data_IF_113047637176
#
_entry.id   IF_113047637176
#
_cell.length_a   1.000
_cell.length_b   1.000
_cell.length_c   1.000
_cell.angle_alpha   90.00
_cell.angle_beta   90.00
_cell.angle_gamma   90.00
#
_symmetry.space_group_name_H-M   'P 1'
#
loop_
_entity.id
_entity.type
_entity.pdbx_description
1 polymer ?
#
# COMPACT_ATOMS: atom_id res chain seq x y z
N UNK A 1 -27.93 -76.22 -54.90
CA UNK A 1 -28.99 -75.30 -56.06
C UNK A 1 -28.37 -73.90 -55.85
N UNK A 2 -29.32 -73.13 -57.15
CA UNK A 2 -28.81 -71.64 -57.85
C UNK A 2 -28.83 -70.44 -56.65
N UNK A 3 -27.69 -70.12 -56.44
CA UNK A 3 -27.52 -68.53 -56.87
C UNK A 3 -28.32 -67.42 -54.86
N UNK A 4 -28.07 -66.32 -55.05
CA UNK A 4 -26.67 -65.80 -55.20
C UNK A 4 -26.26 -64.40 -53.65
N UNK A 5 -24.98 -64.21 -53.87
CA UNK A 5 -24.39 -62.62 -53.76
C UNK A 5 -25.62 -61.89 -53.19
N UNK A 6 -24.96 -60.37 -52.52
CA UNK A 6 -24.60 -60.17 -51.35
C UNK A 6 -24.97 -59.09 -50.16
N UNK A 7 -24.07 -58.19 -49.68
CA UNK A 7 -22.86 -57.41 -49.43
C UNK A 7 -21.85 -57.54 -48.11
N UNK A 8 -20.84 -57.23 -47.31
CA UNK A 8 -20.17 -56.43 -46.68
C UNK A 8 -20.34 -55.18 -46.39
N UNK A 9 -20.56 -55.12 -44.74
CA UNK A 9 -19.55 -55.24 -43.96
C UNK A 9 -19.91 -54.94 -42.46
N UNK A 10 -19.48 -55.71 -41.08
CA UNK A 10 -19.41 -55.44 -39.82
C UNK A 10 -19.29 -53.88 -39.53
N UNK A 11 -20.02 -53.92 -38.43
CA UNK A 11 -20.64 -53.92 -37.12
C UNK A 11 -19.69 -54.43 -36.18
N UNK A 12 -19.35 -53.37 -34.99
CA UNK A 12 -18.93 -53.08 -33.29
C UNK A 12 -17.61 -53.91 -32.85
N UNK A 13 -17.12 -52.65 -32.07
CA UNK A 13 -16.68 -52.60 -30.66
C UNK A 13 -16.43 -51.81 -30.06
N UNK A 14 -16.77 -50.46 -29.61
CA UNK A 14 -16.78 -50.55 -28.28
C UNK A 14 -15.24 -49.85 -27.56
N UNK A 15 -15.20 -48.88 -26.63
CA UNK A 15 -14.64 -48.73 -25.32
C UNK A 15 -14.61 -46.87 -24.77
N UNK A 16 -15.42 -46.42 -23.90
CA UNK A 16 -15.56 -45.12 -22.69
C UNK A 16 -15.61 -44.22 -23.85
N UNK A 17 -17.05 -43.32 -23.59
CA UNK A 17 -17.22 -42.54 -22.64
C UNK A 17 -16.40 -41.55 -21.97
N UNK A 18 -17.24 -40.14 -21.85
CA UNK A 18 -18.40 -39.78 -22.27
C UNK A 18 -18.38 -38.11 -22.63
N UNK A 19 -19.46 -37.34 -22.47
CA UNK A 19 -20.14 -36.50 -21.99
C UNK A 19 -20.80 -35.43 -22.63
N UNK A 20 -22.21 -34.83 -22.84
CA UNK A 20 -23.85 -35.33 -23.31
C UNK A 20 -24.10 -34.49 -23.38
N UNK A 21 -25.47 -35.27 -24.07
CA UNK A 21 -26.20 -34.01 -24.82
C UNK A 21 -27.36 -33.59 -24.43
N UNK A 22 -28.39 -32.42 -25.66
CA UNK A 22 -28.96 -31.51 -25.79
C UNK A 22 -30.22 -31.64 -24.68
N UNK A 23 -31.23 -30.46 -24.73
CA UNK A 23 -32.74 -30.17 -24.89
C UNK A 23 -33.50 -30.83 -23.57
N UNK A 24 -33.71 -29.34 -22.91
CA UNK A 24 -35.03 -28.96 -22.27
C UNK A 24 -36.47 -29.55 -22.59
N UNK A 25 -37.18 -28.72 -21.47
CA UNK A 25 -38.49 -28.68 -20.75
C UNK A 25 -38.79 -29.01 -19.53
N UNK A 26 -39.74 -27.94 -18.58
CA UNK A 26 -40.31 -27.76 -17.37
C UNK A 26 -40.41 -27.03 -16.71
N UNK A 27 -41.74 -26.46 -16.73
CA UNK A 27 -41.83 -25.14 -16.07
C UNK A 27 -41.64 -25.35 -14.30
N UNK A 28 -42.09 -24.06 -13.37
CA UNK A 28 -42.75 -24.54 -11.98
C UNK A 28 -41.84 -24.06 -11.25
N UNK A 29 -41.68 -23.48 -10.27
CA UNK A 29 -42.37 -22.76 -9.43
C UNK A 29 -41.92 -21.19 -8.78
N UNK A 30 -42.20 -19.90 -8.43
CA UNK A 30 -41.71 -18.69 -7.91
C UNK A 30 -40.98 -18.88 -6.84
N UNK A 31 -39.90 -17.50 -6.76
CA UNK A 31 -39.87 -16.66 -5.97
C UNK A 31 -39.44 -15.44 -6.39
N UNK A 32 -39.84 -14.44 -6.17
CA UNK A 32 -39.13 -13.10 -5.82
C UNK A 32 -37.33 -12.87 -5.60
N UNK A 33 -37.19 -11.61 -5.78
CA UNK A 33 -35.82 -10.91 -5.01
C UNK A 33 -34.39 -11.53 -5.58
N UNK A 34 -33.98 -11.06 -6.77
CA UNK A 34 -32.39 -10.18 -6.72
C UNK A 34 -32.97 -8.87 -6.80
N UNK A 35 -32.58 -7.92 -5.67
CA UNK A 35 -30.93 -8.00 -5.47
C UNK A 35 -30.46 -7.49 -5.91
N UNK A 36 -30.17 -6.13 -6.51
CA UNK A 36 -30.55 -4.49 -5.73
C UNK A 36 -29.41 -4.07 -5.42
N UNK A 37 -29.19 -3.10 -6.45
CA UNK A 37 -28.37 -1.78 -6.09
C UNK A 37 -29.35 -0.97 -5.62
N UNK A 38 -28.74 -0.57 -4.01
CA UNK A 38 -29.56 0.50 -3.18
C UNK A 38 -29.18 1.82 -3.95
N UNK A 39 -30.72 2.89 -4.23
CA UNK A 39 -30.77 4.11 -4.63
C UNK A 39 -30.35 4.54 -3.44
N UNK A 40 -29.51 5.05 -2.81
CA UNK A 40 -28.84 6.07 -1.60
C UNK A 40 -29.37 7.36 -2.14
N UNK A 41 -30.85 7.73 -1.89
CA UNK A 41 -31.15 9.22 -1.50
C UNK A 41 -30.59 9.66 -0.29
N UNK A 42 -29.29 10.40 -0.46
CA UNK A 42 -28.38 11.11 0.53
C UNK A 42 -29.28 12.45 0.93
N UNK A 43 -30.21 12.62 1.48
CA UNK A 43 -30.39 13.97 2.29
C UNK A 43 -29.29 14.14 3.09
N UNK A 44 -29.00 15.24 3.39
CA UNK A 44 -28.20 15.46 4.26
C UNK A 44 -28.30 17.20 4.69
N UNK A 45 -28.79 17.62 5.71
CA UNK A 45 -28.88 19.24 6.16
C UNK A 45 -27.90 18.91 7.10
N UNK A 46 -26.65 19.91 6.99
CA UNK A 46 -25.87 20.42 8.20
C UNK A 46 -25.42 19.66 9.29
N UNK A 47 -24.48 19.38 9.09
CA UNK A 47 -23.31 19.12 10.26
C UNK A 47 -21.69 19.05 9.80
N UNK A 48 -21.24 20.23 10.36
CA UNK A 48 -19.47 20.17 10.37
C UNK A 48 -18.69 19.14 11.04
N UNK A 49 -18.70 17.76 10.52
CA UNK A 49 -17.64 16.77 10.58
C UNK A 49 -16.22 16.83 9.69
N UNK A 50 -14.97 17.76 10.11
CA UNK A 50 -13.93 18.14 9.43
C UNK A 50 -13.52 16.85 8.74
N UNK A 51 -13.35 16.45 7.53
CA UNK A 51 -13.10 15.01 7.25
C UNK A 51 -11.72 14.75 7.61
N UNK A 52 -11.73 13.24 8.17
CA UNK A 52 -10.20 12.91 8.25
C UNK A 52 -9.16 13.18 7.20
N UNK A 53 -8.27 13.38 7.60
CA UNK A 53 -6.77 13.84 6.28
C UNK A 53 -6.53 12.52 5.24
N UNK A 54 -6.81 12.93 4.01
CA UNK A 54 -7.18 12.05 2.90
C UNK A 54 -6.03 11.48 2.54
N UNK A 55 -5.82 9.88 2.24
CA UNK A 55 -5.21 9.14 2.61
C UNK A 55 -4.16 9.47 0.98
N UNK A 56 -2.79 9.46 1.03
CA UNK A 56 -2.29 9.62 -0.34
C UNK A 56 -2.58 11.11 -0.52
N UNK A 57 -2.34 11.55 -2.07
CA UNK A 57 -2.07 12.86 -2.89
C UNK A 57 -3.40 12.74 -3.69
N UNK A 58 -3.82 13.91 -3.48
CA UNK A 58 -5.46 14.22 -4.45
C UNK A 58 -5.39 14.10 -5.95
N UNK A 59 -6.02 13.13 -6.12
CA UNK A 59 -5.86 13.20 -7.54
C UNK A 59 -6.61 13.86 -8.32
N UNK A 60 -6.11 14.86 -8.95
CA UNK A 60 -6.59 16.03 -9.83
C UNK A 60 -7.06 15.43 -11.45
N UNK A 61 -8.49 14.88 -12.10
CA UNK A 61 -9.34 14.67 -13.06
C UNK A 61 -9.52 16.02 -14.04
N UNK A 62 -9.24 16.60 -15.01
CA UNK A 62 -9.65 17.70 -15.47
C UNK A 62 -11.29 17.19 -16.27
N UNK A 63 -12.20 17.91 -16.06
CA UNK A 63 -13.62 17.75 -16.67
C UNK A 63 -13.50 18.62 -18.13
N UNK A 64 -13.43 18.07 -18.75
CA UNK A 64 -13.35 18.10 -20.68
C UNK A 64 -14.55 18.05 -21.24
N UNK A 65 -14.17 19.29 -22.83
CA UNK A 65 -15.31 19.14 -23.46
C UNK A 65 -15.48 17.96 -24.48
N UNK A 66 -16.77 17.65 -24.79
CA UNK A 66 -16.70 16.50 -25.85
C UNK A 66 -16.21 16.58 -26.96
N UNK A 67 -15.91 18.17 -27.24
CA UNK A 67 -15.09 18.21 -28.50
C UNK A 67 -13.72 18.92 -28.52
N UNK A 68 -13.40 18.87 -27.42
CA UNK A 68 -12.22 19.69 -27.18
C UNK A 68 -11.58 19.07 -26.07
N UNK A 69 -10.67 18.34 -26.14
CA UNK A 69 -9.97 17.86 -24.76
C UNK A 69 -8.64 17.47 -24.10
N UNK A 70 -8.24 18.73 -24.68
CA UNK A 70 -7.05 19.91 -23.99
C UNK A 70 -8.08 20.87 -23.68
N UNK A 71 -9.02 21.62 -23.57
CA UNK A 71 -9.79 22.85 -22.81
C UNK A 71 -10.69 22.26 -21.81
N UNK A 72 -10.63 22.55 -20.56
CA UNK A 72 -11.20 22.15 -19.06
C UNK A 72 -11.36 23.18 -18.40
N UNK A 73 -12.64 23.63 -18.13
CA UNK A 73 -13.49 24.84 -17.02
C UNK A 73 -13.22 24.14 -15.48
N UNK A 74 -13.45 22.82 -15.56
CA UNK A 74 -13.40 21.97 -14.15
C UNK A 74 -12.33 20.83 -13.98
N UNK A 75 -12.44 20.31 -12.82
CA UNK A 75 -11.69 19.39 -12.14
C UNK A 75 -12.97 18.26 -11.53
N UNK A 76 -12.13 17.12 -10.93
CA UNK A 76 -12.22 16.15 -9.57
C UNK A 76 -11.71 16.11 -8.94
N UNK A 77 -11.43 16.31 -7.78
CA UNK A 77 -10.27 16.52 -6.75
C UNK A 77 -10.70 14.65 -6.53
N UNK A 78 -9.86 13.62 -6.63
CA UNK A 78 -10.51 12.38 -6.10
C UNK A 78 -9.31 12.66 -5.02
N UNK A 79 -10.05 12.10 -3.59
CA UNK A 79 -9.21 11.51 -2.50
C UNK A 79 -9.99 10.52 -2.04
N UNK A 80 -9.46 9.58 -1.20
CA UNK A 80 -10.10 8.31 -0.42
C UNK A 80 -9.96 8.71 1.42
N UNK A 81 -10.73 8.35 2.53
CA UNK A 81 -10.03 8.59 3.74
C UNK A 81 -10.30 6.79 4.11
N UNK A 82 -10.45 6.49 5.44
CA UNK A 82 -10.66 4.70 5.67
C UNK A 82 -11.99 4.35 5.10
N UNK A 83 -13.09 5.70 4.95
CA UNK A 83 -14.72 4.83 5.07
C UNK A 83 -14.87 5.32 3.68
N UNK A 84 -14.39 6.49 3.37
CA UNK A 84 -15.42 7.36 1.69
C UNK A 84 -14.03 7.38 1.13
N UNK A 85 -14.76 7.23 -0.51
CA UNK A 85 -14.00 7.60 -1.56
C UNK A 85 -14.58 8.83 -1.81
N UNK A 86 -13.65 10.23 -1.52
CA UNK A 86 -15.00 11.58 -1.69
C UNK A 86 -14.34 12.37 -3.33
N UNK A 87 -15.24 12.45 -3.91
CA UNK A 87 -15.16 12.89 -5.64
C UNK A 87 -15.66 14.61 -4.80
N UNK A 88 -14.99 15.42 -5.06
CA UNK A 88 -15.02 16.65 -5.24
C UNK A 88 -14.90 17.35 -6.72
N UNK A 89 -16.14 17.99 -6.88
CA UNK A 89 -16.74 18.66 -8.15
C UNK A 89 -16.02 19.93 -8.08
N UNK A 90 -15.34 20.65 -9.07
CA UNK A 90 -15.29 21.93 -8.98
C UNK A 90 -15.24 22.71 -10.97
N UNK A 91 -15.71 23.81 -10.65
CA UNK A 91 -15.89 24.25 -11.31
C UNK A 91 -14.96 25.80 -11.34
N UNK A 92 -13.73 25.78 -12.76
CA UNK A 92 -12.45 26.98 -12.06
C UNK A 92 -12.34 27.64 -12.92
N UNK A 93 -13.35 28.14 -13.85
CA UNK A 93 -12.51 28.72 -14.82
C UNK A 93 -14.23 29.88 -15.55
N UNK A 94 -13.73 31.00 -15.04
CA UNK A 94 -15.19 31.83 -15.64
C UNK A 94 -16.49 31.56 -14.25
N UNK A 95 -17.41 32.52 -14.91
CA UNK A 95 -18.79 32.36 -14.33
C UNK A 95 -19.73 30.88 -14.67
N UNK A 96 -18.63 30.20 -14.57
CA UNK A 96 -19.52 28.82 -15.14
C UNK A 96 -20.10 27.76 -13.74
N UNK A 97 -21.04 27.45 -13.90
CA UNK A 97 -21.68 26.51 -12.86
C UNK A 97 -22.13 25.11 -13.08
N UNK A 98 -22.57 24.44 -12.32
CA UNK A 98 -22.75 23.06 -12.47
C UNK A 98 -24.66 22.74 -11.90
N UNK A 99 -25.51 22.38 -12.46
CA UNK A 99 -26.86 21.67 -12.46
C UNK A 99 -27.16 20.34 -11.97
N UNK A 100 -25.97 19.49 -12.65
CA UNK A 100 -26.19 18.21 -12.79
C UNK A 100 -24.97 17.39 -12.80
N UNK A 101 -24.95 16.38 -12.27
CA UNK A 101 -23.92 15.37 -12.38
C UNK A 101 -24.52 14.07 -12.44
N UNK A 102 -24.23 13.15 -13.92
CA UNK A 102 -23.65 11.70 -13.18
C UNK A 102 -22.32 10.87 -13.55
N UNK A 103 -22.72 9.83 -12.51
CA UNK A 103 -21.51 9.26 -11.67
C UNK A 103 -21.73 8.24 -11.83
N UNK A 104 -20.38 7.33 -12.04
CA UNK A 104 -20.55 5.63 -12.01
C UNK A 104 -19.16 5.84 -11.65
N UNK A 105 -18.84 4.65 -10.42
CA UNK A 105 -17.69 4.39 -10.06
C UNK A 105 -17.84 3.04 -9.78
N UNK A 106 -17.05 2.02 -10.11
CA UNK A 106 -17.13 0.79 -9.86
C UNK A 106 -16.43 -0.37 -10.96
N UNK A 107 -16.70 -1.57 -10.99
CA UNK A 107 -15.57 -2.61 -12.47
C UNK A 107 -15.99 -1.50 -14.06
N UNK A 108 -15.30 -2.08 -14.65
CA UNK A 108 -15.45 -1.69 -16.54
C UNK A 108 -16.39 -1.75 -16.77
N UNK A 109 -16.86 -3.89 -16.56
CA UNK A 109 -17.65 -4.68 -17.01
C UNK A 109 -19.19 -4.38 -16.45
N UNK A 110 -19.12 -3.44 -15.78
CA UNK A 110 -20.43 -2.98 -15.08
C UNK A 110 -20.53 -1.55 -15.29
N UNK A 111 -20.21 -1.01 -16.18
CA UNK A 111 -21.05 0.15 -17.07
C UNK A 111 -21.63 -0.38 -17.61
N UNK A 112 -22.98 0.01 -17.41
CA UNK A 112 -24.42 -0.16 -18.72
C UNK A 112 -24.03 0.75 -19.46
N UNK A 113 -24.38 0.66 -20.86
CA UNK A 113 -24.29 0.61 -22.34
C UNK A 113 -25.10 0.30 -22.99
N UNK A 114 -26.01 1.50 -24.04
CA UNK A 114 -26.99 1.03 -24.68
C UNK A 114 -26.26 0.13 -25.85
N UNK A 115 -27.59 -0.32 -26.95
CA UNK A 115 -26.98 -1.17 -27.76
C UNK A 115 -26.10 -0.91 -29.39
N UNK A 116 -25.78 0.68 -29.26
CA UNK A 116 -24.61 1.71 -29.57
C UNK A 116 -23.38 1.64 -28.56
N UNK A 117 -22.89 1.42 -28.71
CA UNK A 117 -21.21 1.23 -27.17
C UNK A 117 -21.25 2.87 -26.78
N UNK A 118 -22.13 3.22 -25.41
CA UNK A 118 -22.00 4.95 -25.50
C UNK A 118 -22.69 4.11 -23.99
N UNK A 119 -22.15 5.19 -22.89
CA UNK A 119 -22.55 4.91 -21.47
C UNK A 119 -24.03 5.35 -21.09
N UNK A 120 -24.69 4.50 -20.70
CA UNK A 120 -25.87 4.92 -20.10
C UNK A 120 -26.56 5.90 -18.97
N UNK A 121 -25.92 6.94 -19.08
CA UNK A 121 -26.27 8.16 -18.04
C UNK A 121 -27.46 7.97 -17.47
N UNK A 122 -28.27 7.71 -17.69
CA UNK A 122 -29.64 7.40 -17.10
C UNK A 122 -29.67 6.83 -15.92
N UNK A 123 -28.73 5.56 -16.26
CA UNK A 123 -28.87 4.57 -15.28
C UNK A 123 -27.78 4.71 -13.86
N UNK A 124 -26.59 5.86 -14.32
CA UNK A 124 -25.85 6.36 -13.32
C UNK A 124 -26.49 7.07 -11.86
N UNK A 125 -25.79 6.94 -11.28
CA UNK A 125 -25.98 8.40 -9.59
C UNK A 125 -26.63 9.22 -10.21
N UNK A 126 -27.46 10.17 -10.20
CA UNK A 126 -27.75 11.55 -10.65
C UNK A 126 -27.75 12.31 -9.61
N UNK A 127 -27.05 13.69 -9.35
CA UNK A 127 -27.25 14.05 -8.47
C UNK A 127 -27.61 15.98 -9.02
N UNK A 128 -28.43 16.65 -8.95
CA UNK A 128 -28.84 18.10 -9.36
C UNK A 128 -28.82 19.23 -8.40
N UNK A 129 -28.79 20.35 -8.94
CA UNK A 129 -28.50 21.48 -7.81
C UNK A 129 -29.37 22.67 -8.64
N UNK A 130 -30.20 22.98 -7.53
CA UNK A 130 -31.25 24.43 -7.74
C UNK A 130 -31.10 25.33 -7.05
N UNK A 131 -30.32 26.34 -6.44
CA UNK A 131 -29.41 26.82 -7.99
C UNK A 131 -28.69 25.75 -7.96
N UNK A 132 -27.77 26.39 -9.42
CA UNK A 132 -26.72 25.69 -9.70
C UNK A 132 -25.70 26.20 -8.81
N UNK A 133 -24.40 25.25 -8.58
CA UNK A 133 -23.13 25.42 -7.91
C UNK A 133 -22.05 25.13 -8.88
N UNK A 134 -20.76 26.32 -8.30
CA UNK A 134 -19.58 25.67 -8.26
C UNK A 134 -18.68 24.50 -7.87
N UNK A 135 -18.97 24.38 -6.74
CA UNK A 135 -18.38 23.57 -5.95
C UNK A 135 -19.20 21.97 -5.47
N UNK A 136 -19.17 20.89 -5.32
CA UNK A 136 -19.65 19.45 -4.89
C UNK A 136 -19.18 18.68 -4.16
N UNK A 137 -19.02 18.22 -3.34
CA UNK A 137 -18.47 17.23 -2.94
C UNK A 137 -19.06 15.67 -2.42
N UNK A 138 -18.82 14.53 -2.91
CA UNK A 138 -19.90 12.89 -2.84
C UNK A 138 -18.68 11.86 -2.46
N UNK A 139 -19.39 11.83 -0.81
CA UNK A 139 -18.66 10.27 -0.27
C UNK A 139 -19.22 9.16 -1.34
N UNK A 140 -18.24 7.84 -2.00
CA UNK A 140 -18.91 6.91 -2.11
C UNK A 140 -18.28 6.03 -1.31
N UNK A 141 -18.79 4.79 -0.21
CA UNK A 141 -18.70 4.17 1.09
C UNK A 141 -17.34 3.26 -0.17
N UNK A 142 -16.15 3.25 0.45
CA UNK A 142 -15.07 1.89 0.03
C UNK A 142 -15.79 0.36 0.34
N UNK A 143 -16.51 0.34 1.19
CA UNK A 143 -16.94 -1.18 1.71
C UNK A 143 -17.86 -2.00 0.59
N UNK A 144 -18.24 -0.80 -0.58
CA UNK A 144 -19.12 -1.43 -1.52
C UNK A 144 -18.16 -1.42 -3.42
N UNK A 145 -16.82 -0.97 -2.80
CA UNK A 145 -15.92 -1.25 -3.95
C UNK A 145 -14.98 -2.04 -3.99
N UNK A 146 -14.66 -2.39 -4.89
CA UNK A 146 -12.96 -2.94 -5.54
C UNK A 146 -11.74 -2.08 -4.99
N UNK A 147 -10.47 -2.93 -4.77
CA UNK A 147 -9.64 -2.28 -4.83
C UNK A 147 -9.38 -1.44 -5.98
N UNK A 148 -9.59 -1.71 -6.99
CA UNK A 148 -9.59 -0.69 -8.34
C UNK A 148 -10.83 -0.65 -8.99
N UNK A 149 -10.85 0.78 -9.46
CA UNK A 149 -12.48 0.65 -10.36
C UNK A 149 -12.11 1.87 -11.08
N UNK A 150 -13.13 2.02 -12.03
CA UNK A 150 -13.32 3.15 -12.73
C UNK A 150 -14.25 4.37 -12.57
N UNK A 151 -13.39 5.55 -12.65
CA UNK A 151 -14.48 6.97 -12.26
C UNK A 151 -14.94 7.50 -13.65
N UNK A 152 -16.03 7.38 -13.98
CA UNK A 152 -16.71 8.13 -15.12
C UNK A 152 -18.09 8.94 -15.01
N UNK A 153 -17.55 10.36 -14.76
CA UNK A 153 -18.55 11.28 -14.49
C UNK A 153 -18.96 12.66 -15.93
N UNK A 154 -20.23 12.30 -15.96
CA UNK A 154 -20.82 14.16 -17.09
C UNK A 154 -21.39 14.90 -16.22
N UNK A 155 -21.22 16.22 -16.14
CA UNK A 155 -21.56 17.13 -15.85
C UNK A 155 -22.11 18.08 -16.63
N UNK A 156 -23.02 18.74 -16.53
CA UNK A 156 -23.64 19.85 -17.30
C UNK A 156 -23.87 21.03 -16.47
N UNK A 157 -22.82 21.70 -17.16
CA UNK A 157 -22.20 23.08 -16.98
C UNK A 157 -23.08 24.28 -17.63
N UNK A 158 -23.51 25.50 -16.53
CA UNK A 158 -24.02 26.36 -17.35
C UNK A 158 -23.67 27.96 -17.05
N UNK A 159 -23.60 28.33 -18.20
CA UNK A 159 -23.60 29.73 -18.14
C UNK A 159 -24.53 30.81 -18.18
N UNK A 160 -24.81 31.72 -17.69
CA UNK A 160 -25.57 33.12 -18.33
C UNK A 160 -25.33 33.96 -19.47
N UNK A 161 -24.29 33.46 -19.88
CA UNK A 161 -23.27 34.43 -21.27
C UNK A 161 -23.20 33.21 -22.26
N UNK A 162 -22.73 32.42 -21.97
CA UNK A 162 -22.41 31.28 -22.81
C UNK A 162 -23.17 30.56 -23.24
N UNK A 163 -24.50 30.00 -22.21
CA UNK A 163 -25.26 28.92 -22.46
C UNK A 163 -24.39 27.78 -21.88
N UNK A 164 -24.80 26.33 -22.29
CA UNK A 164 -24.93 24.99 -21.24
C UNK A 164 -23.75 24.20 -21.96
N UNK A 165 -22.73 23.48 -21.37
CA UNK A 165 -21.83 23.10 -21.69
C UNK A 165 -21.87 21.54 -20.96
N UNK A 166 -21.92 20.17 -22.05
CA UNK A 166 -21.30 18.94 -21.54
C UNK A 166 -19.78 18.73 -21.75
N UNK A 167 -19.82 18.07 -20.18
CA UNK A 167 -18.15 18.03 -19.53
C UNK A 167 -18.16 16.55 -19.35
N UNK A 168 -16.85 16.39 -19.01
CA UNK A 168 -16.72 14.77 -19.28
C UNK A 168 -14.83 14.40 -18.38
N UNK A 169 -15.21 13.32 -17.27
CA UNK A 169 -13.94 13.03 -16.75
C UNK A 169 -12.59 12.90 -17.92
N UNK A 170 -11.81 13.54 -18.23
CA UNK A 170 -10.86 13.30 -19.16
C UNK A 170 -9.73 11.70 -18.23
N UNK A 171 -10.14 11.19 -19.85
CA UNK A 171 -9.01 9.53 -18.98
C UNK A 171 -9.37 8.72 -20.97
N UNK A 172 -9.53 7.98 -20.71
CA UNK A 172 -9.23 6.48 -21.54
C UNK A 172 -10.85 6.29 -22.27
N UNK A 173 -11.54 6.43 -23.64
CA UNK A 173 -12.19 5.69 -24.19
C UNK A 173 -11.62 4.55 -24.87
N UNK A 174 -13.04 3.32 -24.69
CA UNK A 174 -12.56 1.95 -24.74
C UNK A 174 -13.11 1.31 -25.88
N UNK A 175 -13.49 2.55 -26.83
CA UNK A 175 -14.31 2.67 -28.20
C UNK A 175 -15.26 3.00 -28.38
N UNK A 176 -15.82 3.54 -27.07
CA UNK A 176 -17.13 4.01 -26.60
C UNK A 176 -17.75 5.30 -27.97
N UNK A 177 -18.58 5.47 -28.46
CA UNK A 177 -19.54 5.99 -29.56
C UNK A 177 -19.77 7.41 -28.67
N UNK A 178 -20.21 8.67 -29.54
CA UNK A 178 -19.45 9.88 -29.13
C UNK A 178 -18.16 10.62 -27.64
N UNK A 179 -17.63 9.95 -27.76
CA UNK A 179 -16.72 9.96 -27.01
C UNK A 179 -16.36 10.32 -25.51
N UNK A 180 -17.65 10.01 -24.19
CA UNK A 180 -16.92 9.72 -23.01
C UNK A 180 -15.81 8.95 -22.34
N UNK A 181 -14.71 9.21 -21.55
CA UNK A 181 -13.60 8.60 -21.25
C UNK A 181 -13.97 8.46 -19.66
N UNK A 182 -13.64 7.26 -19.42
CA UNK A 182 -13.42 6.99 -17.70
C UNK A 182 -12.01 7.02 -17.23
N UNK A 183 -11.42 7.51 -15.93
CA UNK A 183 -10.22 7.31 -15.32
C UNK A 183 -10.10 5.84 -14.65
N UNK A 184 -8.83 5.81 -14.19
CA UNK A 184 -8.87 4.33 -13.16
C UNK A 184 -8.40 5.13 -12.03
N UNK A 185 -8.91 4.34 -10.99
CA UNK A 185 -8.35 5.08 -9.71
C UNK A 185 -8.47 3.86 -8.55
N UNK A 186 -6.93 3.69 -7.99
CA UNK A 186 -6.87 2.72 -6.45
C UNK A 186 -7.18 3.12 -5.35
N UNK A 187 -8.01 2.43 -4.41
CA UNK A 187 -7.70 2.91 -3.27
C UNK A 187 -6.26 3.22 -2.68
N UNK A 188 -5.89 4.45 -2.18
CA UNK A 188 -4.55 4.69 -1.24
C UNK A 188 -4.81 4.62 -0.13
N UNK A 189 -3.96 4.09 0.58
CA UNK A 189 -3.52 3.59 1.90
C UNK A 189 -3.59 4.61 3.01
N UNK A 190 -4.49 4.69 3.87
CA UNK A 190 -4.56 5.42 4.89
C UNK A 190 -3.95 5.79 6.00
N UNK A 191 -3.12 4.01 5.70
CA UNK A 191 -1.81 3.71 6.71
C UNK A 191 -0.36 4.57 5.67
N UNK A 192 -0.37 6.27 5.91
CA UNK A 192 1.27 6.12 5.72
C UNK A 192 2.45 4.80 6.28
N UNK A 193 2.79 4.06 5.34
CA UNK A 193 3.80 3.64 5.95
C UNK A 193 4.84 3.57 4.22
N UNK A 194 5.45 4.54 4.01
CA UNK A 194 6.69 4.06 3.27
C UNK A 194 6.36 5.06 1.93
N UNK A 195 6.73 6.13 1.25
CA UNK A 195 6.90 6.74 -0.22
C UNK A 195 8.29 5.56 -0.68
N UNK A 196 7.68 4.32 -0.78
CA UNK A 196 8.35 2.93 -1.27
C UNK A 196 9.86 2.97 -0.98
N UNK A 197 10.97 2.07 -1.22
CA UNK A 197 12.36 2.10 -0.46
C UNK A 197 13.25 2.66 -2.09
N UNK A 198 12.67 3.85 -2.23
CA UNK A 198 13.94 4.63 -3.32
C UNK A 198 15.16 4.64 -2.56
N UNK A 199 16.20 4.81 -3.19
CA UNK A 199 17.49 5.30 -2.81
C UNK A 199 17.87 6.20 -2.21
N UNK A 200 18.37 6.42 -0.91
CA UNK A 200 18.24 7.65 -0.52
C UNK A 200 17.75 7.66 1.25
N UNK A 201 16.87 6.95 1.09
CA UNK A 201 15.24 7.18 1.94
C UNK A 201 16.38 6.64 3.41
N UNK A 202 15.72 5.10 3.34
CA UNK A 202 16.43 4.72 5.05
C UNK A 202 18.19 4.65 4.81
N UNK A 203 18.54 4.83 6.14
CA UNK A 203 20.13 4.35 6.21
C UNK A 203 19.99 2.71 7.50
N UNK A 204 20.79 2.05 6.67
CA UNK A 204 21.25 1.16 7.98
C UNK A 204 22.61 1.02 7.94
N UNK A 205 23.45 0.12 9.26
CA UNK A 205 24.98 -0.39 8.90
C UNK A 205 25.28 -1.44 9.44
N UNK A 206 26.17 -2.07 8.94
CA UNK A 206 26.29 -3.03 9.46
C UNK A 206 26.98 -3.19 11.06
N UNK A 207 27.11 -4.29 11.60
CA UNK A 207 27.81 -4.08 12.89
C UNK A 207 29.38 -3.85 12.92
N UNK A 208 29.55 -3.99 11.38
CA UNK A 208 31.55 -3.88 11.24
C UNK A 208 31.27 -2.04 10.97
N UNK A 209 30.75 -1.32 9.99
CA UNK A 209 30.14 0.03 10.04
C UNK A 209 30.24 0.03 11.43
N UNK A 210 29.08 0.26 12.36
CA UNK A 210 29.16 0.88 13.70
C UNK A 210 30.49 0.83 14.80
N UNK A 211 31.21 -0.56 14.57
CA UNK A 211 32.44 -0.73 15.21
C UNK A 211 33.57 -0.09 14.52
N UNK A 212 33.39 0.73 13.76
CA UNK A 212 34.92 0.81 12.97
C UNK A 212 35.13 2.13 13.53
N UNK A 213 36.30 2.45 14.07
CA UNK A 213 37.24 3.67 14.70
C UNK A 213 36.89 5.01 13.88
N UNK A 214 36.30 5.92 14.15
CA UNK A 214 36.05 7.21 13.79
C UNK A 214 37.36 7.90 12.37
N UNK A 215 37.05 7.83 11.25
CA UNK A 215 37.61 8.17 10.26
C UNK A 215 37.17 8.77 9.25
N UNK A 216 37.40 10.02 9.11
CA UNK A 216 36.39 10.82 7.74
C UNK A 216 35.38 10.79 8.14
N UNK A 217 34.31 10.55 7.09
CA UNK A 217 33.17 9.88 6.98
C UNK A 217 32.22 8.81 7.46
N UNK A 218 33.40 7.56 8.07
CA UNK A 218 32.18 6.99 8.46
C UNK A 218 31.06 6.56 9.42
N UNK A 219 30.99 5.18 9.28
CA UNK A 219 29.69 5.47 10.85
C UNK A 219 30.36 5.71 12.08
N UNK A 220 32.04 5.36 12.05
CA UNK A 220 32.33 5.44 13.57
C UNK A 220 32.35 6.73 13.60
N UNK A 221 32.53 8.23 12.84
CA UNK A 221 32.53 9.40 12.78
C UNK A 221 31.12 9.80 13.57
N UNK A 222 30.26 9.29 12.36
CA UNK A 222 28.32 9.65 13.09
C UNK A 222 28.35 9.09 14.30
N UNK A 223 28.82 7.96 14.49
CA UNK A 223 28.30 7.46 15.77
C UNK A 223 28.93 8.37 17.28
N UNK A 224 30.55 8.70 16.79
CA UNK A 224 31.21 9.07 17.98
C UNK A 224 30.40 10.84 18.02
N UNK A 225 29.98 11.52 17.24
CA UNK A 225 29.55 12.59 16.98
C UNK A 225 28.13 12.50 17.99
N UNK A 226 27.40 11.74 17.91
CA UNK A 226 25.52 11.46 17.75
C UNK A 226 25.13 11.09 18.75
N UNK A 227 26.07 9.93 19.31
CA UNK A 227 25.24 8.46 20.32
C UNK A 227 25.00 9.88 21.74
N UNK A 228 25.41 10.70 22.36
CA UNK A 228 25.29 11.08 23.52
C UNK A 228 23.90 11.70 23.42
N UNK A 229 23.75 12.50 22.11
CA UNK A 229 22.18 12.93 21.96
C UNK A 229 21.53 11.81 21.72
N UNK A 230 21.37 10.91 21.03
CA UNK A 230 19.92 9.94 20.42
C UNK A 230 20.48 8.99 21.62
N UNK A 231 21.36 8.30 22.45
CA UNK A 231 21.13 7.56 23.14
C UNK A 231 21.72 8.18 25.18
N UNK A 232 21.11 9.49 25.66
CA UNK A 232 21.01 10.23 26.68
C UNK A 232 21.72 9.23 27.89
N UNK A 233 21.10 7.99 27.73
CA UNK A 233 20.94 7.34 28.94
C UNK A 233 22.26 6.03 28.80
N UNK A 234 22.96 6.40 27.62
CA UNK A 234 23.46 5.00 26.88
C UNK A 234 22.55 3.70 26.20
N UNK A 235 22.93 2.91 25.57
CA UNK A 235 22.18 1.89 24.80
C UNK A 235 22.21 0.45 26.17
N UNK A 236 20.77 0.34 26.35
CA UNK A 236 20.61 -1.06 26.53
C UNK A 236 19.84 -1.86 26.00
N UNK A 237 20.17 -3.07 25.92
CA UNK A 237 20.03 -4.42 24.61
C UNK A 237 19.39 -5.59 25.44
N UNK A 238 18.73 -6.85 24.95
CA UNK A 238 18.41 -7.75 26.18
C UNK A 238 17.29 -7.90 26.74
N UNK A 239 16.67 -8.39 27.54
CA UNK A 239 15.32 -8.70 27.98
C UNK A 239 15.68 -7.87 29.86
N UNK A 240 15.10 -6.57 30.16
CA UNK A 240 15.20 -6.43 31.56
C UNK A 240 14.22 -6.99 32.21
N UNK A 241 13.43 -7.71 32.39
CA UNK A 241 13.15 -9.06 32.62
C UNK A 241 13.92 -10.35 33.29
N UNK A 242 15.18 -10.26 32.77
CA UNK A 242 16.27 -11.46 32.50
C UNK A 242 17.32 -11.16 32.41
N UNK A 243 18.16 -10.48 31.37
CA UNK A 243 19.40 -10.59 31.09
C UNK A 243 19.72 -9.35 30.39
N UNK A 244 20.28 -8.32 30.43
CA UNK A 244 20.69 -6.71 29.45
C UNK A 244 22.31 -6.71 29.35
N UNK A 245 22.66 -6.17 27.78
CA UNK A 245 24.07 -5.61 28.05
C UNK A 245 23.67 -3.59 28.33
N UNK A 246 24.34 -3.12 28.97
CA UNK A 246 24.65 -1.51 28.67
C UNK A 246 25.50 -1.20 28.28
N UNK A 247 25.44 -0.41 27.22
CA UNK A 247 26.34 0.17 26.34
C UNK A 247 26.57 1.83 26.89
N UNK A 248 27.46 2.56 27.80
CA UNK A 248 27.41 3.54 28.74
C UNK A 248 27.13 4.76 27.10
N UNK A 249 28.41 4.43 26.26
CA UNK A 249 29.02 5.33 25.09
C UNK A 249 28.95 4.98 23.64
N UNK A 250 29.99 5.71 23.02
CA UNK A 250 29.88 5.41 21.95
C UNK A 250 31.42 4.42 21.36
N UNK A 251 32.26 5.01 22.66
CA UNK A 251 33.43 4.26 22.85
C UNK A 251 33.65 2.57 22.98
N UNK A 252 32.18 2.27 23.99
CA UNK A 252 31.74 0.88 24.05
C UNK A 252 31.17 0.68 22.87
N UNK A 253 30.40 1.02 22.46
CA UNK A 253 30.21 0.34 21.27
C UNK A 253 31.26 0.19 20.41
N UNK A 254 32.17 0.77 19.63
CA UNK A 254 33.70 0.81 19.48
C UNK A 254 34.06 -1.04 19.50
N UNK A 255 34.55 -0.53 21.21
CA UNK A 255 34.98 -2.15 21.58
C UNK A 255 34.03 -3.28 21.55
N UNK A 256 32.89 -3.45 21.60
CA UNK A 256 31.87 -4.07 21.59
C UNK A 256 32.33 -4.58 19.61
N UNK A 257 31.79 -4.08 18.94
CA UNK A 257 31.51 -4.37 17.74
C UNK A 257 32.53 -4.84 16.52
N UNK A 258 32.87 -5.61 15.58
CA UNK A 258 31.62 -6.42 15.36
C UNK A 258 31.84 -7.60 15.80
N UNK A 259 30.65 -8.02 17.16
CA UNK A 259 30.81 -9.01 17.46
C UNK A 259 30.97 -10.51 16.64
N UNK A 260 31.42 -11.57 16.82
CA UNK A 260 31.03 -12.67 16.05
C UNK A 260 30.86 -13.68 16.87
N UNK A 261 30.82 -15.17 16.32
CA UNK A 261 30.79 -16.06 17.16
C UNK A 261 29.05 -17.02 17.23
N UNK A 262 28.71 -18.21 17.95
CA UNK A 262 27.17 -18.66 17.21
C UNK A 262 26.12 -17.64 18.15
N UNK A 263 25.13 -17.41 17.44
CA UNK A 263 24.11 -16.68 18.03
C UNK A 263 23.43 -17.49 19.30
N UNK A 264 22.92 -16.72 20.68
CA UNK A 264 22.52 -17.60 21.90
C UNK A 264 21.90 -16.18 22.68
N UNK A 265 21.09 -16.84 23.58
CA UNK A 265 20.86 -16.02 24.54
C UNK A 265 21.82 -15.82 25.74
N UNK A 266 21.50 -14.71 26.24
CA UNK A 266 22.42 -14.37 27.15
C UNK A 266 22.60 -15.45 28.67
N UNK A 267 23.39 -15.11 29.31
CA UNK A 267 23.27 -15.62 30.82
C UNK A 267 24.20 -15.41 32.18
N UNK A 268 24.03 -13.90 31.72
CA UNK A 268 24.59 -12.92 32.89
C UNK A 268 24.38 -11.58 32.22
N UNK A 269 24.20 -10.62 32.63
CA UNK A 269 24.09 -8.94 32.33
C UNK A 269 25.61 -8.40 32.46
N UNK A 270 25.33 -7.60 31.61
CA UNK A 270 27.23 -7.14 31.10
C UNK A 270 26.85 -5.82 31.33
N UNK A 271 27.84 -4.83 31.58
CA UNK A 271 28.34 -3.53 31.47
C UNK A 271 29.63 -3.10 30.69
N UNK A 272 29.11 -2.46 29.59
CA UNK A 272 30.39 -1.98 28.73
C UNK A 272 31.27 -3.15 28.09
N UNK A 273 30.65 -4.22 28.02
CA UNK A 273 31.41 -5.73 27.69
C UNK A 273 32.35 -5.23 25.78
N UNK A 274 33.41 -5.50 25.84
CA UNK A 274 34.51 -5.90 24.49
C UNK A 274 34.19 -6.85 23.76
N UNK A 275 34.41 -7.10 22.30
CA UNK A 275 34.23 -8.01 21.32
C UNK A 275 34.75 -9.20 21.94
N UNK A 276 35.58 -9.29 23.01
CA UNK A 276 36.68 -10.03 23.30
C UNK A 276 35.65 -11.41 24.53
N UNK A 277 35.40 -10.80 25.49
CA UNK A 277 34.39 -11.24 25.92
C UNK A 277 32.87 -11.78 26.13
N UNK A 278 32.46 -10.95 24.81
CA UNK A 278 31.12 -11.83 23.89
C UNK A 278 30.91 -12.34 22.69
N UNK A 279 31.16 -13.11 22.21
CA UNK A 279 31.46 -14.20 21.25
C UNK A 279 30.03 -14.64 21.11
N UNK A 280 28.97 -13.46 20.93
CA UNK A 280 27.65 -14.19 20.25
C UNK A 280 27.40 -12.79 19.76
N UNK A 281 27.16 -13.50 17.73
CA UNK A 281 26.68 -12.55 16.73
C UNK A 281 26.05 -11.80 16.62
N UNK A 282 24.63 -12.58 17.66
CA UNK A 282 22.92 -12.14 17.51
C UNK A 282 22.93 -10.37 18.59
N UNK A 283 24.14 -10.46 19.85
CA UNK A 283 24.29 -9.07 20.35
C UNK A 283 25.20 -7.90 18.90
N UNK A 284 25.48 -8.06 18.23
CA UNK A 284 26.56 -6.86 16.91
C UNK A 284 25.14 -6.65 16.17
N UNK A 285 24.30 -7.65 15.93
CA UNK A 285 22.95 -7.44 14.90
C UNK A 285 22.14 -6.57 15.73
N UNK A 286 21.37 -6.70 16.95
CA UNK A 286 20.64 -6.10 17.60
C UNK A 286 20.82 -4.62 17.94
N UNK A 287 22.60 -4.40 18.58
CA UNK A 287 23.36 -3.42 18.74
C UNK A 287 23.24 -2.33 17.90
N UNK A 288 23.09 -3.01 16.21
CA UNK A 288 23.06 -2.59 14.56
C UNK A 288 22.42 -1.74 14.40
N UNK A 289 20.86 -2.47 14.62
CA UNK A 289 19.79 -2.08 14.15
C UNK A 289 19.16 -1.20 15.38
N UNK A 290 19.59 -1.32 16.57
CA UNK A 290 19.14 -0.54 17.62
C UNK A 290 19.62 1.03 17.62
N UNK A 291 21.29 1.19 17.45
CA UNK A 291 22.08 2.08 16.33
C UNK A 291 20.95 3.12 15.14
N UNK A 292 20.50 2.32 14.42
CA UNK A 292 20.56 2.78 13.36
C UNK A 292 18.35 3.29 13.50
N UNK A 293 18.05 2.46 13.96
CA UNK A 293 17.15 3.62 14.75
C UNK A 293 17.05 4.45 15.87
N UNK A 294 18.02 4.23 17.08
CA UNK A 294 18.17 5.52 17.41
C UNK A 294 18.58 6.50 16.99
N UNK A 295 19.21 6.74 15.92
CA UNK A 295 20.05 8.05 14.93
C UNK A 295 18.74 8.63 14.35
N UNK A 296 17.93 7.38 13.43
CA UNK A 296 16.94 7.85 12.69
C UNK A 296 15.72 8.33 13.14
N UNK A 297 15.41 8.05 15.02
CA UNK A 297 14.75 9.08 15.62
C UNK A 297 15.41 10.44 16.02
N UNK A 298 17.02 11.06 15.98
CA UNK A 298 17.07 11.47 16.72
C UNK A 298 17.30 12.58 15.93
N UNK A 299 18.17 12.72 14.51
CA UNK A 299 18.68 13.29 13.45
C UNK A 299 17.74 13.40 12.05
N UNK A 300 17.04 13.75 11.92
CA UNK A 300 16.15 14.21 10.69
C UNK A 300 16.74 13.83 9.25
N UNK A 301 18.56 14.46 9.40
CA UNK A 301 18.90 14.66 8.14
C UNK A 301 19.99 13.00 8.18
N UNK A 302 19.46 11.91 9.21
CA UNK A 302 20.32 10.58 9.77
C UNK A 302 20.35 9.85 8.23
N UNK A 303 18.82 9.72 7.05
CA UNK A 303 18.56 9.45 6.19
C UNK A 303 17.70 10.50 5.77
N UNK A 304 17.66 10.34 4.15
CA UNK A 304 16.53 11.22 3.52
C UNK A 304 15.31 10.70 3.24
N UNK A 305 14.54 10.25 4.57
CA UNK A 305 13.36 9.35 4.66
C UNK A 305 11.88 10.23 5.14
N UNK A 306 10.87 10.36 4.66
CA UNK A 306 9.28 11.07 5.23
C UNK A 306 8.84 10.40 5.89
N UNK A 307 9.78 8.60 6.22
CA UNK A 307 8.83 7.73 7.00
C UNK A 307 10.40 7.30 8.66
N UNK A 308 9.56 7.08 8.73
CA UNK A 308 10.96 6.20 10.10
C UNK A 308 11.04 4.88 9.61
N UNK A 309 12.45 3.98 9.61
CA UNK A 309 13.01 3.03 9.53
C UNK A 309 12.33 1.43 10.26
N UNK A 310 12.04 2.05 11.59
CA UNK A 310 11.02 0.80 12.83
C UNK A 310 9.86 0.91 12.00
N UNK A 311 9.11 1.61 11.45
CA UNK A 311 7.63 1.26 10.61
C UNK A 311 8.13 0.30 9.40
N UNK A 312 9.16 0.04 9.44
CA UNK A 312 9.18 -0.65 7.77
C UNK A 312 8.17 -1.97 8.19
N UNK A 313 7.76 -2.65 7.29
CA UNK A 313 7.13 -4.14 7.46
C UNK A 313 7.43 -5.31 6.61
N UNK A 314 8.03 -6.03 7.38
CA UNK A 314 8.72 -7.12 6.37
C UNK A 314 7.82 -7.63 5.55
N UNK A 315 8.03 -8.15 4.52
CA UNK A 315 7.49 -8.71 3.19
C UNK A 315 8.61 -9.53 2.35
N UNK A 316 9.30 -10.15 2.87
CA UNK A 316 10.05 -11.36 2.80
C UNK A 316 9.64 -12.61 1.92
N UNK A 317 8.46 -12.90 2.13
CA UNK A 317 7.31 -14.36 1.88
C UNK A 317 7.78 -15.26 2.84
N UNK A 318 8.24 -15.48 3.71
CA UNK A 318 9.02 -15.71 5.33
C UNK A 318 8.65 -15.37 6.47
N UNK A 319 9.20 -16.17 7.44
CA UNK A 319 8.28 -16.13 8.85
C UNK A 319 8.55 -15.08 9.80
N UNK A 320 8.48 -13.59 8.80
CA UNK A 320 8.17 -12.92 9.38
C UNK A 320 7.77 -11.32 8.87
N UNK A 321 6.86 -11.76 7.71
CA UNK A 321 6.06 -10.98 6.82
C UNK A 321 5.15 -10.61 7.96
N UNK A 322 4.43 -9.23 7.62
CA UNK A 322 3.93 -8.50 8.56
C UNK A 322 3.91 -7.69 9.69
N UNK A 323 5.38 -8.28 10.51
CA UNK A 323 6.28 -7.49 11.42
C UNK A 323 6.94 -6.07 10.68
N UNK A 324 6.74 -5.25 11.51
CA UNK A 324 7.73 -4.34 11.60
C UNK A 324 8.89 -3.95 12.38
N UNK A 325 9.79 -3.35 11.70
CA UNK A 325 11.43 -3.23 12.37
C UNK A 325 11.15 -3.14 13.83
N UNK A 326 10.37 -2.37 14.53
CA UNK A 326 10.15 -2.29 15.97
C UNK A 326 10.09 -3.63 16.45
N UNK A 327 8.99 -4.19 16.06
CA UNK A 327 8.46 -5.61 16.41
C UNK A 327 9.88 -6.60 16.49
N UNK A 328 10.29 -6.64 15.44
CA UNK A 328 11.76 -7.35 15.19
C UNK A 328 12.84 -6.95 16.19
N UNK A 329 13.03 -6.04 15.75
CA UNK A 329 14.40 -5.31 17.53
C UNK A 329 13.49 -6.22 18.59
N UNK A 330 12.25 -5.41 19.23
CA UNK A 330 11.80 -6.16 20.69
C UNK A 330 12.01 -7.61 20.88
N UNK A 331 10.77 -8.73 20.07
CA UNK A 331 11.38 -9.77 19.73
C UNK A 331 13.12 -10.22 20.09
N UNK A 332 13.43 -9.88 19.00
CA UNK A 332 15.31 -10.32 19.15
C UNK A 332 16.07 -9.82 20.36
N UNK A 333 15.71 -8.67 21.14
CA UNK A 333 15.82 -8.18 22.79
C UNK A 333 15.21 -9.13 24.11
N UNK A 334 13.89 -9.62 23.65
CA UNK A 334 13.59 -10.80 24.42
C UNK A 334 14.71 -12.31 24.19
N UNK A 335 14.69 -12.62 22.57
CA UNK A 335 15.39 -13.68 22.84
C UNK A 335 16.98 -13.44 23.24
N UNK A 336 17.46 -12.64 22.83
CA UNK A 336 18.74 -12.44 23.43
C UNK A 336 18.71 -12.31 24.63
N UNK A 337 17.98 -11.07 25.85
CA UNK A 337 18.03 -11.62 27.61
C UNK A 337 17.40 -13.02 27.86
N UNK A 338 17.12 -13.64 27.32
CA UNK A 338 16.86 -15.43 27.55
C UNK A 338 14.97 -15.40 27.52
N UNK A 339 14.38 -14.50 27.52
CA UNK A 339 12.74 -14.62 27.63
C UNK A 339 12.35 -15.54 26.72
N UNK A 340 11.07 -15.77 26.72
CA UNK A 340 10.07 -16.53 25.86
C UNK A 340 9.89 -16.57 24.77
N UNK A 341 10.44 -16.91 23.90
CA UNK A 341 9.80 -16.65 22.32
C UNK A 341 9.70 -17.78 21.67
N UNK A 342 9.20 -17.72 20.31
CA UNK A 342 8.55 -18.65 19.40
C UNK A 342 10.02 -18.68 18.52
N UNK A 343 10.94 -17.71 17.95
CA UNK A 343 11.90 -17.97 17.26
C UNK A 343 13.09 -17.98 18.06
N UNK A 344 14.18 -19.09 17.00
CA UNK A 344 14.93 -19.22 17.92
C UNK A 344 16.54 -17.88 17.87
N UNK A 345 17.79 -17.65 18.33
CA UNK A 345 18.74 -16.69 18.05
C UNK A 345 19.40 -16.66 16.88
N UNK A 346 19.31 -18.11 16.26
CA UNK A 346 19.67 -17.89 14.67
C UNK A 346 18.95 -17.42 13.81
N UNK A 347 17.47 -17.45 13.89
CA UNK A 347 16.52 -16.74 13.05
C UNK A 347 16.43 -15.20 13.37
N UNK A 348 16.57 -14.94 14.97
CA UNK A 348 16.92 -13.64 14.97
C UNK A 348 18.08 -12.83 14.16
N UNK A 349 19.18 -13.39 14.35
CA UNK A 349 20.34 -12.59 13.90
C UNK A 349 20.12 -12.82 11.99
N UNK A 350 19.40 -13.58 11.53
CA UNK A 350 19.56 -13.74 10.09
C UNK A 350 18.43 -12.67 9.65
N UNK A 351 17.54 -12.62 10.15
CA UNK A 351 16.59 -11.49 10.03
C UNK A 351 17.46 -9.76 10.16
N UNK A 352 17.55 -9.36 11.29
CA UNK A 352 18.24 -8.65 11.66
C UNK A 352 19.58 -8.34 10.60
N UNK A 353 20.52 -9.62 10.35
CA UNK A 353 21.27 -9.23 8.92
C UNK A 353 21.23 -8.53 8.27
N UNK A 354 19.38 -9.27 7.60
CA UNK A 354 19.00 -8.89 6.24
C UNK A 354 18.54 -7.20 5.99
N UNK A 355 18.39 -6.64 7.62
CA UNK A 355 17.40 -5.61 8.18
C UNK A 355 18.95 -4.42 7.69
N UNK A 356 19.85 -4.86 8.83
CA UNK A 356 21.15 -4.03 9.08
C UNK A 356 21.67 -3.94 7.36
N UNK A 357 22.05 -4.76 6.51
CA UNK A 357 21.82 -4.76 5.37
C UNK A 357 21.66 -4.18 4.36
N UNK A 358 20.15 -4.09 4.32
CA UNK A 358 18.92 -3.79 3.29
C UNK A 358 19.64 -1.82 3.31
N UNK A 359 19.84 -1.25 3.64
CA UNK A 359 20.51 0.36 3.29
C UNK A 359 21.91 1.14 3.61
N UNK A 360 22.59 0.14 3.68
CA UNK A 360 24.06 0.43 3.95
C UNK A 360 24.27 1.44 3.24
N UNK A 361 24.72 2.43 4.11
CA UNK A 361 25.17 3.98 3.33
C UNK A 361 24.18 4.65 2.57
N UNK A 362 22.80 4.37 2.97
CA UNK A 362 21.88 4.99 2.28
C UNK A 362 21.41 4.32 1.12
N UNK A 363 21.73 2.93 0.44
CA UNK A 363 21.85 2.04 -0.61
C UNK A 363 21.19 1.05 -0.14
N UNK A 364 19.88 0.50 -1.54
CA UNK A 364 19.40 -0.23 -0.91
C UNK A 364 20.17 -1.40 -1.81
N UNK A 365 19.81 -2.64 -0.63
CA UNK A 365 19.97 -3.78 -1.15
C UNK A 365 19.48 -4.56 -2.31
N UNK A 366 20.57 -4.93 -3.53
CA UNK A 366 19.65 -5.54 -4.91
C UNK A 366 20.18 -7.19 -4.41
N UNK A 367 20.01 -7.69 -3.81
CA UNK A 367 20.31 -8.68 -3.28
C UNK A 367 18.87 -9.69 -2.75
N UNK A 368 18.00 -9.08 -2.22
CA UNK A 368 16.69 -9.84 -1.69
C UNK A 368 15.93 -8.72 -1.46
N UNK A 369 14.71 -9.25 -2.15
CA UNK A 369 13.35 -8.22 -1.49
C UNK A 369 13.24 -8.83 -0.08
N UNK A 370 13.22 -7.22 0.98
CA UNK A 370 12.91 -7.63 2.33
C UNK A 370 11.55 -6.67 2.93
N UNK A 371 11.23 -5.62 2.21
CA UNK A 371 10.65 -4.79 2.93
C UNK A 371 9.00 -4.66 1.95
N UNK A 372 7.83 -4.78 2.43
CA UNK A 372 7.21 -3.81 0.77
C UNK A 372 6.48 -2.79 0.90
N UNK A 373 7.32 -2.45 0.43
CA UNK A 373 7.53 -1.02 -0.38
C UNK A 373 6.70 -0.38 -1.24
N UNK A 374 5.49 -0.32 -1.02
CA UNK A 374 4.28 -0.07 -1.57
C UNK A 374 3.42 1.02 -1.23
#
# INVERSE_FOLDING_TARGET
MKRPNCYKLLVVLFLAAGLFSCERLGELYRLSDAKGTKIVQGNDETGDEKPDDPCGEPVIIPLVFKTELESSIGQITVTNDDECLNLTFEIIVGDWEFDQIYLFVGALDDIPLTADPYPAFWDFLTLTFDPAVSSYSHCVPLAELDDCFKILAQVHGVNGELGDAVLWTKGINPGWTQGPFYTYYCIENCKETCDGCKMGIYRTQTPGGWGAKAAGYNPGTYRDANFDGAFPKGLEIGDPDNFTITLSSAGAIERLLPTGGKPAALTQSFTDPASIEIKNVLVGHIVALSLSIGFDNYDEDFGEAEGQLKNLIIADGHGFDGMNVADILDEANIVLGGGSSSYSPSQMTEILAKINEYFVDGKQSEKYKLFDCK
#
